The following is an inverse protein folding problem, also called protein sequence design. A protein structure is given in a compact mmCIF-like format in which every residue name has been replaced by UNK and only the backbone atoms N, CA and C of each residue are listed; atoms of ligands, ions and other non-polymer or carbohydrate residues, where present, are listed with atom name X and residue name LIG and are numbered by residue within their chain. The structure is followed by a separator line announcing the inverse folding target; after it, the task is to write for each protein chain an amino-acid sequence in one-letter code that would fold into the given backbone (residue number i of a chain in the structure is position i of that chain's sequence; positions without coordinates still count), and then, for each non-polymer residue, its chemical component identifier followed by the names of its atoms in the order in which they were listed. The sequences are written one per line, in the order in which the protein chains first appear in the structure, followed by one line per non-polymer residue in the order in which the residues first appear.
data_IF_155070051012
#
_entry.id   IF_155070051012
#
_cell.length_a   1.000
_cell.length_b   1.000
_cell.length_c   1.000
_cell.angle_alpha   90.00
_cell.angle_beta   90.00
_cell.angle_gamma   90.00
#
_symmetry.space_group_name_H-M   'P 1'
#
loop_
_entity.id
_entity.type
_entity.pdbx_description
1 polymer ?
#
# COMPACT_ATOMS: atom_id res chain seq x y z
N UNK A 1 7.89 1.35 -7.41
CA UNK A 1 8.16 0.72 -5.60
C UNK A 1 9.37 0.81 -4.99
N UNK A 2 9.05 1.39 -4.24
CA UNK A 2 10.41 1.68 -3.31
C UNK A 2 9.79 0.65 -1.88
N UNK A 3 10.81 -0.10 -2.01
CA UNK A 3 10.93 -0.96 -0.72
C UNK A 3 12.05 -0.37 0.42
N UNK A 4 11.82 0.60 1.45
CA UNK A 4 12.66 1.23 2.33
C UNK A 4 13.14 0.27 3.41
N UNK A 5 14.28 0.36 3.87
CA UNK A 5 14.78 -0.92 4.51
C UNK A 5 14.47 -1.38 5.80
N UNK A 6 13.50 -0.28 5.92
CA UNK A 6 12.72 -0.32 7.08
C UNK A 6 11.19 -1.62 6.96
N UNK A 7 11.18 -2.43 5.82
CA UNK A 7 9.87 -2.61 5.76
C UNK A 7 8.92 -1.80 4.77
N UNK A 8 8.78 -0.87 4.53
CA UNK A 8 7.86 0.28 4.58
C UNK A 8 7.92 -0.03 2.77
N UNK A 9 6.77 0.02 2.19
CA UNK A 9 6.30 -0.04 0.70
C UNK A 9 5.63 0.80 0.11
N UNK A 10 5.95 1.72 -0.68
CA UNK A 10 5.18 3.04 -1.04
C UNK A 10 4.38 2.97 -2.56
N UNK A 11 3.65 2.75 -2.19
CA UNK A 11 2.64 2.52 -3.57
C UNK A 11 1.60 4.14 -4.29
N UNK A 12 1.54 4.23 -5.11
CA UNK A 12 1.63 5.51 -5.52
C UNK A 12 0.36 4.99 -6.50
N UNK A 13 -0.70 5.29 -5.98
CA UNK A 13 -2.41 4.88 -6.46
C UNK A 13 -2.32 5.72 -8.00
N UNK A 14 -2.37 5.57 -8.97
CA UNK A 14 -2.56 6.25 -10.36
C UNK A 14 -3.51 5.58 -11.16
N UNK A 15 -4.42 5.51 -9.86
CA UNK A 15 -5.52 5.49 -11.05
C UNK A 15 -7.03 6.28 -10.15
N UNK A 16 -8.27 5.95 -11.31
CA UNK A 16 -9.62 7.00 -10.87
C UNK A 16 -10.02 6.88 -9.24
N UNK A 17 -9.40 6.12 -8.25
CA UNK A 17 -9.57 6.20 -6.97
C UNK A 17 -8.63 7.32 -6.35
N UNK A 18 -8.19 8.15 -7.32
CA UNK A 18 -7.05 9.24 -6.65
C UNK A 18 -8.09 10.52 -6.17
N UNK A 19 -9.25 10.66 -6.18
CA UNK A 19 -10.68 11.66 -5.57
C UNK A 19 -11.20 10.67 -4.76
N UNK A 20 -11.39 9.60 -4.31
CA UNK A 20 -11.88 9.31 -3.44
C UNK A 20 -11.38 8.83 -2.14
N UNK A 21 -11.33 9.13 -0.63
CA UNK A 21 -10.58 8.70 0.09
C UNK A 21 -11.19 7.28 0.88
N UNK A 22 -12.54 7.10 0.83
CA UNK A 22 -12.94 6.06 1.21
C UNK A 22 -12.19 4.85 0.16
N UNK A 23 -11.79 5.06 -1.17
CA UNK A 23 -11.42 3.81 -2.07
C UNK A 23 -10.38 3.98 -1.86
N UNK A 24 -8.90 4.99 -1.34
CA UNK A 24 -7.58 4.27 -1.36
C UNK A 24 -7.86 3.76 0.49
N UNK A 25 -8.57 4.28 1.13
CA UNK A 25 -8.30 3.34 2.56
C UNK A 25 -8.44 1.46 2.30
N UNK A 26 -9.63 1.26 1.55
CA UNK A 26 -9.94 -0.14 1.23
C UNK A 26 -8.94 -0.42 0.23
N UNK A 27 -8.41 -0.02 -0.67
CA UNK A 27 -7.62 -0.39 -1.51
C UNK A 27 -5.91 -0.27 -0.61
N UNK A 28 -5.91 0.35 0.04
CA UNK A 28 -4.48 0.50 1.00
C UNK A 28 -4.60 -1.04 1.88
N UNK A 29 -5.69 -1.13 2.94
CA UNK A 29 -5.85 -2.09 3.41
C UNK A 29 -5.86 -3.87 2.53
N UNK A 30 -6.11 -4.01 1.22
CA UNK A 30 -6.20 -5.21 0.44
C UNK A 30 -4.68 -5.21 0.41
N UNK A 31 -4.27 -3.80 -0.06
CA UNK A 31 -2.87 -3.92 -0.21
C UNK A 31 -1.46 -4.38 0.87
N UNK A 32 -1.87 -3.89 1.75
CA UNK A 32 -1.39 -4.78 2.90
C UNK A 32 -1.51 -5.24 3.62
N UNK A 33 -2.88 -6.00 3.09
CA UNK A 33 -2.90 -7.56 3.23
C UNK A 33 -1.98 -8.79 2.74
N UNK A 34 -2.64 -8.45 1.56
CA UNK A 34 -1.83 -9.15 0.55
C UNK A 34 -0.03 -9.52 0.20
N UNK A 35 0.24 -7.98 0.83
CA UNK A 35 1.66 -8.21 0.86
C UNK A 35 2.05 -8.84 2.23
N UNK A 36 1.59 -8.93 3.57
CA UNK A 36 1.96 -9.48 4.46
C UNK A 36 1.57 -10.69 4.26
N UNK A 37 0.57 -11.22 3.25
CA UNK A 37 0.42 -12.72 3.46
C UNK A 37 1.52 -13.39 2.51
N UNK A 38 1.82 -12.36 1.20
CA UNK A 38 3.06 -12.73 0.20
C UNK A 38 4.49 -12.68 0.71
N UNK A 39 4.44 -11.78 1.27
CA UNK A 39 5.49 -10.89 1.81
C UNK A 39 6.25 -10.31 3.31
N UNK A 40 5.74 -11.10 4.13
CA UNK A 40 5.85 -11.17 5.84
C UNK A 40 6.71 -10.02 6.31
N UNK A 41 7.92 -9.77 5.40
CA UNK A 41 8.85 -8.71 5.78
C UNK A 41 8.71 -7.18 5.83
N UNK A 42 7.27 -6.90 4.90
CA UNK A 42 6.51 -5.97 5.16
C UNK A 42 5.71 -5.20 6.31
N UNK A 43 5.81 -3.93 6.83
CA UNK A 43 5.75 -3.85 8.03
C UNK A 43 4.62 -2.83 7.82
N UNK A 44 4.52 -1.98 6.85
CA UNK A 44 3.43 -0.45 6.67
C UNK A 44 3.52 -0.78 5.00
N UNK A 45 2.21 0.12 4.77
CA UNK A 45 2.07 0.66 3.19
C UNK A 45 1.67 2.32 3.57
N UNK A 46 2.32 2.97 2.46
CA UNK A 46 2.40 4.50 2.56
C UNK A 46 1.90 4.59 1.20
N UNK A 47 0.83 5.27 1.07
CA UNK A 47 0.38 5.99 -0.15
C UNK A 47 1.75 7.54 -0.65
N UNK A 48 2.18 7.24 -1.63
CA UNK A 48 2.87 8.34 -2.89
C UNK A 48 1.54 9.16 -3.07
#
# INVERSE_FOLDING_TARGET
MDVTGDGIVKVKLTGRCHGCPMSQMTLKMGIERLLKTNVPEVKAVESV
#
